data_IF_404387336586
#
_entry.id   IF_404387336586
#
_cell.length_a   1.000
_cell.length_b   1.000
_cell.length_c   1.000
_cell.angle_alpha   90.00
_cell.angle_beta   90.00
_cell.angle_gamma   90.00
#
_symmetry.space_group_name_H-M   'P 1'
#
loop_
_entity.id
_entity.type
_entity.pdbx_description
1 polymer ?
#
# COMPACT_ATOMS: atom_id res chain seq x y z
N UNK A 1 -41.78 -8.66 -13.07
CA UNK A 1 -42.13 -10.04 -12.05
C UNK A 1 -40.72 -10.50 -11.74
N UNK A 2 -40.33 -9.94 -10.59
CA UNK A 2 -39.31 -10.52 -9.34
C UNK A 2 -39.42 -11.86 -9.63
N UNK A 3 -38.72 -12.85 -10.03
CA UNK A 3 -38.63 -14.48 -10.16
C UNK A 3 -37.59 -14.43 -8.75
N UNK A 4 -38.45 -14.71 -7.45
CA UNK A 4 -37.46 -15.18 -6.48
C UNK A 4 -36.66 -15.70 -5.97
N UNK A 5 -35.59 -14.75 -5.96
CA UNK A 5 -33.83 -15.48 -5.30
C UNK A 5 -34.09 -16.69 -4.64
N UNK A 6 -33.85 -17.97 -5.00
CA UNK A 6 -33.85 -18.95 -4.08
C UNK A 6 -32.84 -18.27 -2.85
N UNK A 7 -33.39 -19.52 -1.70
CA UNK A 7 -32.82 -19.29 -0.44
C UNK A 7 -30.84 -19.31 -0.42
N UNK A 8 -30.82 -20.71 -1.01
CA UNK A 8 -29.54 -20.95 -1.27
C UNK A 8 -28.91 -19.78 -2.12
N UNK A 9 -29.43 -18.72 -2.66
CA UNK A 9 -28.44 -17.57 -3.85
C UNK A 9 -28.55 -16.78 -2.31
N UNK A 10 -29.61 -16.54 -2.08
CA UNK A 10 -29.32 -15.50 -0.66
C UNK A 10 -28.42 -15.60 0.65
N UNK A 11 -28.56 -16.92 1.11
CA UNK A 11 -27.28 -17.65 1.71
C UNK A 11 -25.77 -17.18 1.71
N UNK A 12 -25.55 -17.80 0.22
CA UNK A 12 -24.29 -17.62 -0.76
C UNK A 12 -23.94 -15.86 -0.69
N UNK A 13 -24.46 -15.09 -1.18
CA UNK A 13 -24.44 -13.75 -1.20
C UNK A 13 -23.82 -13.21 0.43
N UNK A 14 -25.09 -13.68 1.37
CA UNK A 14 -24.86 -13.23 3.11
C UNK A 14 -23.38 -13.68 3.09
N UNK A 15 -23.18 -15.11 2.98
CA UNK A 15 -21.39 -15.50 3.44
C UNK A 15 -20.58 -14.81 2.71
N UNK A 16 -20.78 -14.59 1.55
CA UNK A 16 -19.98 -13.59 0.74
C UNK A 16 -19.41 -12.42 1.36
N UNK A 17 -20.45 -11.54 2.03
CA UNK A 17 -20.20 -10.58 2.80
C UNK A 17 -19.13 -11.03 4.02
N UNK A 18 -19.46 -11.29 4.68
CA UNK A 18 -18.63 -11.60 6.04
C UNK A 18 -17.64 -12.18 5.48
N UNK A 19 -17.49 -12.82 4.36
CA UNK A 19 -15.71 -12.88 3.86
C UNK A 19 -15.47 -11.84 3.91
N UNK A 20 -16.07 -10.96 2.65
CA UNK A 20 -15.52 -9.68 2.34
C UNK A 20 -15.15 -8.60 3.65
N UNK A 21 -15.77 -8.39 4.30
CA UNK A 21 -15.58 -7.67 5.79
C UNK A 21 -14.13 -8.63 6.67
N UNK A 22 -14.06 -9.89 7.04
CA UNK A 22 -13.04 -10.36 7.19
C UNK A 22 -11.96 -10.05 6.12
N UNK A 23 -11.90 -10.16 5.70
CA UNK A 23 -11.15 -10.08 4.27
C UNK A 23 -10.33 -8.64 4.35
N UNK A 24 -10.97 -7.71 4.54
CA UNK A 24 -10.94 -5.65 4.45
C UNK A 24 -10.15 -5.97 6.03
N UNK A 25 -10.81 -6.44 6.77
CA UNK A 25 -10.40 -6.37 8.27
C UNK A 25 -9.09 -6.93 8.68
N UNK A 26 -9.18 -8.39 7.98
CA UNK A 26 -7.48 -9.37 8.51
C UNK A 26 -6.47 -8.43 8.46
N UNK A 27 -6.07 -8.16 7.00
CA UNK A 27 -4.78 -7.14 7.31
C UNK A 27 -4.67 -6.03 7.73
N UNK A 28 -5.60 -5.64 8.18
CA UNK A 28 -5.30 -4.52 8.89
C UNK A 28 -5.02 -5.06 10.54
N UNK A 29 -5.89 -6.08 11.01
CA UNK A 29 -5.38 -6.74 12.58
C UNK A 29 -4.02 -7.47 12.42
N UNK A 30 -3.62 -8.21 11.37
CA UNK A 30 -2.21 -8.30 10.97
C UNK A 30 -1.16 -8.03 11.00
N UNK A 31 -1.39 -6.76 10.41
CA UNK A 31 0.05 -5.95 10.10
C UNK A 31 0.00 -5.19 12.04
N UNK A 32 -0.77 -4.70 12.67
CA UNK A 32 -0.81 -4.24 13.93
C UNK A 32 -0.34 -5.40 15.12
N UNK A 33 -0.53 -6.53 14.95
CA UNK A 33 -0.12 -7.29 15.71
C UNK A 33 0.80 -7.71 15.41
N UNK A 34 1.70 -8.21 14.04
CA UNK A 34 2.97 -8.03 13.95
C UNK A 34 3.55 -6.70 14.43
N UNK A 35 3.26 -5.74 14.31
CA UNK A 35 3.81 -4.48 15.01
C UNK A 35 3.84 -4.57 16.71
N UNK A 36 2.99 -5.21 17.13
CA UNK A 36 2.73 -5.58 18.41
C UNK A 36 3.38 -6.45 19.00
N UNK A 37 3.58 -7.31 17.92
CA UNK A 37 4.83 -8.44 18.53
C UNK A 37 6.26 -8.13 18.45
N UNK A 38 6.84 -6.89 17.62
CA UNK A 38 8.01 -6.63 17.65
C UNK A 38 8.16 -5.42 18.98
N UNK A 39 7.51 -4.80 18.83
CA UNK A 39 7.13 -3.56 19.88
C UNK A 39 7.26 -4.09 21.37
N UNK A 40 6.56 -5.20 21.84
CA UNK A 40 6.11 -5.62 23.04
C UNK A 40 6.59 -6.71 23.54
N UNK A 41 6.71 -7.93 22.45
CA UNK A 41 7.17 -9.11 22.88
C UNK A 41 8.56 -9.70 22.13
N UNK A 42 9.71 -8.50 22.02
CA UNK A 42 10.68 -9.08 21.36
C UNK A 42 10.74 -9.95 20.09
N UNK A 43 9.82 -9.48 19.74
CA UNK A 43 9.23 -10.28 17.90
C UNK A 43 8.72 -12.23 18.43
N UNK A 44 8.45 -12.16 19.51
CA UNK A 44 8.12 -13.90 20.17
C UNK A 44 6.70 -13.70 19.83
N UNK A 45 6.32 -14.31 18.59
CA UNK A 45 4.76 -15.07 18.07
C UNK A 45 3.89 -15.47 19.23
N UNK A 46 4.88 -16.57 20.24
CA UNK A 46 4.10 -17.30 21.08
C UNK A 46 3.92 -16.48 22.54
N UNK A 47 4.63 -15.59 22.94
CA UNK A 47 4.28 -14.66 23.53
C UNK A 47 3.33 -13.51 23.49
N UNK A 48 3.25 -12.67 22.59
CA UNK A 48 2.60 -12.04 21.83
C UNK A 48 0.83 -12.69 21.64
N UNK A 49 0.89 -13.87 21.59
CA UNK A 49 -0.64 -15.07 21.58
C UNK A 49 -0.62 -14.92 22.94
N UNK A 50 -0.16 -15.26 23.69
CA UNK A 50 -0.61 -15.17 25.13
C UNK A 50 -1.19 -13.88 25.93
N UNK A 51 -0.77 -12.31 25.37
CA UNK A 51 -1.68 -11.11 25.42
C UNK A 51 -2.53 -10.42 24.71
N UNK A 52 -3.07 -11.37 24.29
CA UNK A 52 -4.25 -10.86 23.34
C UNK A 52 -4.95 -9.57 23.13
N UNK A 53 -5.56 -9.72 24.81
CA UNK A 53 -6.28 -8.80 25.06
C UNK A 53 -5.87 -7.52 25.40
N UNK A 54 -4.49 -7.22 25.65
CA UNK A 54 -3.75 -6.07 25.77
C UNK A 54 -3.67 -5.61 24.25
N UNK A 55 -3.35 -6.34 23.46
CA UNK A 55 -2.81 -6.54 22.03
C UNK A 55 -4.66 -5.37 21.43
N UNK A 56 -5.12 -6.15 21.61
CA UNK A 56 -6.87 -5.60 21.07
C UNK A 56 -7.00 -4.06 22.23
N UNK A 57 -6.96 -4.18 23.35
CA UNK A 57 -7.02 -3.17 24.28
C UNK A 57 -6.14 -1.54 23.40
N UNK A 58 -4.37 -2.24 23.09
CA UNK A 58 -3.59 -1.09 22.42
C UNK A 58 -4.15 -0.84 20.81
N UNK A 59 -4.63 -2.01 20.20
CA UNK A 59 -4.98 -2.06 18.83
C UNK A 59 -6.30 -1.00 18.75
N UNK A 60 -7.48 -0.80 19.02
CA UNK A 60 -8.68 0.04 19.49
C UNK A 60 -8.34 1.48 20.32
N UNK A 61 -6.97 1.57 20.71
CA UNK A 61 -6.58 2.89 21.60
C UNK A 61 -6.03 3.22 20.30
N UNK A 62 -5.41 3.23 19.37
CA UNK A 62 -4.47 3.56 18.25
C UNK A 62 -5.47 3.73 17.11
N UNK A 63 -6.22 3.36 17.23
CA UNK A 63 -7.43 3.23 16.01
C UNK A 63 -8.17 4.22 16.20
N UNK A 64 -9.02 4.63 17.41
CA UNK A 64 -9.83 5.08 17.98
C UNK A 64 -9.81 7.05 18.18
N UNK A 65 -8.20 7.04 18.38
CA UNK A 65 -7.48 8.10 18.75
C UNK A 65 -6.54 8.21 17.46
N UNK A 66 -6.63 8.77 16.68
CA UNK A 66 -6.48 8.79 15.05
C UNK A 66 -5.99 10.44 15.11
N UNK A 67 -6.74 11.22 16.13
CA UNK A 67 -6.66 12.65 16.82
C UNK A 67 -5.69 12.88 16.90
N UNK A 68 -5.04 12.26 18.07
CA UNK A 68 -3.43 12.08 18.52
C UNK A 68 -2.39 12.16 17.25
N UNK A 69 -2.43 12.11 16.12
CA UNK A 69 -1.51 12.01 15.29
C UNK A 69 -0.54 13.23 14.97
N UNK A 70 0.74 13.46 15.27
CA UNK A 70 0.80 14.74 14.85
C UNK A 70 0.99 15.16 13.73
N UNK A 71 1.37 16.52 13.55
CA UNK A 71 0.86 17.41 12.26
C UNK A 71 2.42 16.95 11.24
N UNK A 72 3.36 16.35 12.23
CA UNK A 72 4.41 16.16 11.39
C UNK A 72 4.52 15.16 10.59
N UNK A 73 3.31 14.40 11.18
CA UNK A 73 3.21 12.80 10.66
C UNK A 73 2.71 13.13 9.52
N UNK A 74 1.58 13.64 9.45
CA UNK A 74 0.68 14.08 8.39
C UNK A 74 1.68 14.92 7.45
N UNK A 75 2.62 16.20 7.74
CA UNK A 75 3.05 16.43 6.73
C UNK A 75 4.01 15.46 5.72
N UNK A 76 4.84 14.76 6.78
CA UNK A 76 5.59 13.52 5.57
C UNK A 76 4.97 12.49 5.10
N UNK A 77 3.43 12.52 5.44
CA UNK A 77 3.04 11.49 4.58
C UNK A 77 2.70 12.21 3.36
N UNK A 78 1.98 13.37 3.35
CA UNK A 78 1.10 14.22 2.20
C UNK A 78 2.72 14.45 1.39
N UNK A 79 3.55 14.95 1.93
CA UNK A 79 4.98 15.17 1.44
C UNK A 79 5.51 13.64 0.45
N UNK A 80 5.30 13.15 0.96
CA UNK A 80 5.62 11.67 0.27
C UNK A 80 4.71 11.27 -1.44
N UNK A 81 3.46 11.51 -0.66
CA UNK A 81 2.36 11.04 -1.73
C UNK A 81 2.81 12.23 -2.64
N UNK A 82 2.35 13.48 -2.96
CA UNK A 82 2.36 14.20 -3.62
C UNK A 82 3.62 14.73 -4.71
N UNK A 83 5.35 14.30 -3.50
CA UNK A 83 6.05 14.00 -4.14
C UNK A 83 6.21 12.97 -5.45
N UNK A 84 5.91 11.90 -5.26
CA UNK A 84 5.60 10.86 -6.06
C UNK A 84 4.64 11.28 -7.01
N UNK A 85 3.52 11.67 -7.25
CA UNK A 85 2.67 12.01 -7.68
C UNK A 85 3.36 13.37 -8.67
N UNK A 86 4.04 14.14 -8.31
CA UNK A 86 4.69 15.11 -9.12
C UNK A 86 5.89 14.37 -10.27
N UNK A 87 6.31 13.13 -9.52
CA UNK A 87 7.47 11.77 -9.99
C UNK A 87 6.86 11.62 -11.08
N UNK A 88 5.31 10.96 -10.94
CA UNK A 88 4.60 10.26 -11.65
C UNK A 88 4.08 10.75 -12.99
N UNK A 89 3.66 12.44 -12.80
CA UNK A 89 3.11 12.93 -13.82
C UNK A 89 4.21 13.82 -14.64
N UNK A 90 5.67 14.14 -13.92
CA UNK A 90 6.56 14.65 -14.67
C UNK A 90 7.63 13.91 -15.17
N UNK A 91 8.03 12.95 -14.92
CA UNK A 91 9.55 12.32 -15.24
C UNK A 91 9.10 11.44 -16.20
N UNK A 92 10.02 11.93 -17.68
CA UNK A 92 9.60 10.76 -18.99
C UNK A 92 10.02 9.94 -19.00
N UNK A 93 9.29 8.97 -19.95
CA UNK A 93 9.27 7.36 -19.88
C UNK A 93 8.60 6.86 -21.29
N UNK A 94 9.38 5.50 -21.63
CA UNK A 94 8.75 4.91 -22.85
C UNK A 94 6.95 4.79 -22.78
N UNK A 95 6.15 4.94 -23.67
CA UNK A 95 4.84 4.70 -23.36
C UNK A 95 4.79 3.04 -24.28
N UNK A 96 4.49 2.21 -23.43
CA UNK A 96 4.31 0.65 -23.59
C UNK A 96 2.43 0.40 -23.64
N UNK A 97 1.92 -0.36 -24.10
CA UNK A 97 0.37 -0.95 -24.68
C UNK A 97 0.10 -2.26 -23.31
N UNK A 98 -0.68 -1.95 -22.59
CA UNK A 98 -1.44 -2.81 -21.73
C UNK A 98 -1.72 -4.28 -22.33
N UNK A 99 -1.85 -5.30 -20.68
CA UNK A 99 -3.01 -6.25 -21.68
C UNK A 99 -4.21 -5.80 -22.13
N UNK A 100 -4.94 -6.66 -23.04
CA UNK A 100 -6.20 -6.70 -23.31
C UNK A 100 -6.99 -6.51 -22.60
N UNK A 101 -7.88 -5.77 -22.32
CA UNK A 101 -9.10 -5.46 -21.21
C UNK A 101 -10.20 -7.05 -21.71
N UNK A 102 -11.15 -6.99 -20.75
CA UNK A 102 -12.51 -7.63 -21.17
C UNK A 102 -13.68 -6.79 -22.45
N UNK A 103 -13.63 -5.78 -21.77
CA UNK A 103 -14.37 -4.62 -23.50
C UNK A 103 -13.24 -4.59 -25.02
N UNK A 104 -11.91 -5.55 -24.84
CA UNK A 104 -11.19 -5.31 -26.18
C UNK A 104 -9.69 -4.26 -25.97
N UNK A 105 -10.16 -3.10 -25.54
CA UNK A 105 -9.36 -2.27 -25.43
C UNK A 105 -7.96 -2.55 -24.52
N UNK A 106 -6.99 -1.44 -25.07
CA UNK A 106 -5.92 -1.71 -24.19
C UNK A 106 -5.52 -0.27 -24.00
N UNK A 107 -4.58 -0.16 -22.97
CA UNK A 107 -4.36 0.51 -22.07
C UNK A 107 -2.56 1.09 -22.50
N UNK A 108 -2.51 1.91 -22.96
CA UNK A 108 -1.57 2.72 -22.74
C UNK A 108 -0.74 3.18 -20.97
N UNK A 109 0.39 2.85 -20.93
CA UNK A 109 1.17 3.02 -19.38
C UNK A 109 2.72 4.14 -20.00
N UNK A 110 3.43 4.56 -19.05
CA UNK A 110 4.41 5.48 -18.77
C UNK A 110 4.90 4.45 -18.18
N UNK A 111 6.04 3.72 -18.54
CA UNK A 111 7.47 2.99 -17.89
C UNK A 111 8.18 3.96 -17.85
N UNK A 112 8.19 4.64 -16.10
CA UNK A 112 9.21 5.83 -15.89
C UNK A 112 9.29 5.05 -14.21
N UNK A 113 8.70 3.92 -13.91
CA UNK A 113 9.25 3.40 -12.56
C UNK A 113 10.77 3.61 -11.87
N UNK A 114 11.68 2.86 -13.18
CA UNK A 114 12.98 2.87 -12.46
C UNK A 114 13.56 4.10 -12.11
N UNK A 115 13.39 5.28 -13.38
CA UNK A 115 13.94 6.40 -12.96
C UNK A 115 13.04 7.03 -11.53
N UNK A 116 11.53 7.01 -11.27
CA UNK A 116 11.61 7.56 -10.18
C UNK A 116 11.68 6.88 -8.97
N UNK A 117 11.85 5.39 -8.88
CA UNK A 117 12.88 4.98 -8.01
C UNK A 117 14.00 5.67 -7.97
N UNK A 118 14.74 5.95 -8.76
CA UNK A 118 16.03 5.98 -8.10
C UNK A 118 16.11 7.65 -7.30
N UNK A 119 15.35 8.82 -8.60
CA UNK A 119 14.92 9.74 -8.13
C UNK A 119 14.26 10.48 -6.76
N UNK A 120 13.04 8.89 -6.23
CA UNK A 120 12.81 9.27 -5.04
C UNK A 120 13.70 8.82 -3.94
N UNK A 121 14.65 7.72 -4.12
CA UNK A 121 15.59 7.45 -3.09
C UNK A 121 16.98 8.42 -2.78
N UNK A 122 17.47 8.36 -4.30
CA UNK A 122 18.45 9.50 -3.94
C UNK A 122 18.23 10.98 -2.99
N UNK A 123 17.02 11.58 -3.74
CA UNK A 123 15.99 12.79 -2.73
C UNK A 123 16.07 12.80 -1.56
N UNK A 124 15.80 11.47 -1.37
CA UNK A 124 15.54 11.86 0.35
C UNK A 124 16.69 11.78 1.32
N UNK A 125 17.70 10.75 0.57
CA UNK A 125 19.14 10.36 0.72
C UNK A 125 19.95 11.34 1.16
N UNK A 126 19.54 12.40 -0.09
CA UNK A 126 20.21 13.83 0.24
C UNK A 126 19.43 14.78 1.13
N UNK A 127 17.98 14.95 1.39
CA UNK A 127 17.59 15.81 2.24
C UNK A 127 17.98 14.87 3.41
N UNK A 128 18.03 13.74 3.75
CA UNK A 128 18.72 13.00 5.59
C UNK A 128 20.13 13.98 5.07
N UNK A 129 20.88 13.58 4.12
CA UNK A 129 22.48 14.21 4.66
C UNK A 129 22.24 15.92 4.99
N UNK A 130 21.62 16.21 4.56
CA UNK A 130 21.21 17.87 4.53
C UNK A 130 20.67 18.36 6.07
N UNK A 131 20.02 17.10 6.72
CA UNK A 131 19.58 17.33 8.02
C UNK A 131 18.03 17.99 8.11
N UNK A 132 18.01 17.87 6.41
CA UNK A 132 16.28 18.29 6.27
C UNK A 132 14.90 17.35 6.90
N UNK A 133 15.37 16.40 6.80
CA UNK A 133 14.38 15.16 7.01
C UNK A 133 14.91 14.23 8.03
N UNK A 134 15.15 13.57 9.20
CA UNK A 134 15.65 12.29 10.03
C UNK A 134 14.94 11.05 9.48
N UNK A 135 15.74 10.32 8.86
CA UNK A 135 14.86 8.98 8.41
C UNK A 135 14.76 8.16 9.84
N UNK A 136 15.46 7.88 11.13
CA UNK A 136 14.92 7.22 11.92
C UNK A 136 13.49 7.62 12.12
N UNK A 137 12.82 9.00 11.91
CA UNK A 137 11.80 9.49 12.63
C UNK A 137 10.72 8.73 11.86
N UNK A 138 10.81 8.21 10.99
CA UNK A 138 9.44 7.29 10.48
C UNK A 138 9.64 5.96 11.43
N UNK A 139 10.51 4.98 12.12
CA UNK A 139 10.55 3.99 12.83
C UNK A 139 10.28 4.61 13.84
N UNK A 140 10.18 5.58 14.48
CA UNK A 140 10.27 5.86 15.83
C UNK A 140 8.90 6.27 15.89
N UNK A 141 7.92 6.69 14.85
CA UNK A 141 6.87 6.69 14.64
C UNK A 141 5.93 5.88 14.07
N UNK A 142 6.33 4.51 13.92
CA UNK A 142 6.01 3.76 12.73
C UNK A 142 4.29 3.24 13.04
N UNK A 143 4.05 2.91 14.38
CA UNK A 143 2.48 2.62 14.27
C UNK A 143 1.65 3.94 14.09
N UNK A 144 1.73 5.24 14.10
CA UNK A 144 1.05 6.35 13.94
C UNK A 144 1.49 6.54 12.27
N UNK A 145 2.18 6.28 11.87
CA UNK A 145 2.24 6.05 9.81
C UNK A 145 1.48 4.99 9.34
N UNK A 146 1.78 3.64 10.08
CA UNK A 146 0.57 2.75 10.17
C UNK A 146 -0.87 3.13 10.33
N UNK A 147 -1.12 3.78 11.07
CA UNK A 147 -2.22 4.16 11.25
C UNK A 147 -2.86 5.07 10.10
N UNK A 148 -2.22 5.96 10.02
CA UNK A 148 -2.44 6.83 9.11
C UNK A 148 -2.66 6.43 7.54
N UNK A 149 -1.64 5.09 7.56
CA UNK A 149 -1.75 4.57 6.14
C UNK A 149 -2.62 3.83 6.00
N UNK A 150 -3.35 3.28 6.77
CA UNK A 150 -4.31 1.93 7.06
C UNK A 150 -6.01 3.09 6.72
N UNK A 151 -6.18 3.86 7.55
CA UNK A 151 -6.80 4.69 7.33
C UNK A 151 -7.20 5.35 5.58
N UNK A 152 -5.98 5.63 5.50
CA UNK A 152 -5.90 6.63 3.80
C UNK A 152 -6.01 5.16 2.72
N UNK A 153 -5.75 4.07 3.05
CA UNK A 153 -5.46 2.54 2.11
C UNK A 153 -7.91 2.43 2.50
N UNK A 154 -8.26 2.38 3.41
CA UNK A 154 -9.54 1.92 3.39
C UNK A 154 -10.47 3.55 2.54
N UNK A 155 -10.16 4.82 2.74
CA UNK A 155 -10.50 5.52 2.05
C UNK A 155 -10.54 5.41 0.51
N UNK A 156 -9.38 5.14 0.44
CA UNK A 156 -9.05 5.18 -1.30
C UNK A 156 -9.51 3.76 -2.00
N UNK A 157 -9.75 3.05 -1.05
CA UNK A 157 -10.87 1.55 -1.60
C UNK A 157 -12.10 2.24 -1.74
N UNK A 158 -12.70 3.24 -0.86
CA UNK A 158 -14.30 3.80 -0.83
C UNK A 158 -13.94 4.37 -2.20
N UNK A 159 -13.02 5.84 -2.31
CA UNK A 159 -13.17 6.22 -3.68
C UNK A 159 -13.16 5.76 -4.62
N UNK A 160 -12.37 4.60 -4.68
CA UNK A 160 -12.24 3.82 -6.51
C UNK A 160 -13.36 3.21 -6.38
N UNK A 161 -14.18 2.34 -5.13
CA UNK A 161 -15.52 1.63 -5.30
C UNK A 161 -16.45 2.91 -5.92
N UNK A 162 -16.54 4.17 -5.70
CA UNK A 162 -17.75 4.72 -5.54
C UNK A 162 -17.32 5.37 -6.72
N UNK A 163 -16.26 5.49 -7.30
CA UNK A 163 -15.85 6.08 -8.80
C UNK A 163 -16.12 4.99 -9.46
N UNK A 164 -15.94 3.57 -9.46
CA UNK A 164 -16.62 2.37 -10.22
C UNK A 164 -18.06 2.69 -10.22
N UNK A 165 -18.49 2.82 -9.42
CA UNK A 165 -19.92 2.77 -9.45
C UNK A 165 -20.69 3.86 -10.31
N UNK A 166 -19.85 5.32 -10.04
CA UNK A 166 -21.12 6.47 -10.25
C UNK A 166 -20.10 6.68 -11.95
N UNK A 167 -19.17 6.38 -11.95
CA UNK A 167 -18.35 7.19 -12.98
C UNK A 167 -16.74 5.86 -13.52
N UNK A 168 -18.00 4.64 -14.11
CA UNK A 168 -16.85 3.82 -14.57
C UNK A 168 -16.64 3.93 -16.19
N UNK A 169 -15.34 3.92 -16.29
CA UNK A 169 -13.92 4.07 -17.92
C UNK A 169 -15.58 3.19 -18.57
N UNK A 170 -14.92 1.97 -18.65
CA UNK A 170 -15.68 1.08 -19.85
C UNK A 170 -16.87 -0.07 -18.37
N UNK A 171 -17.88 0.21 -18.52
CA UNK A 171 -18.53 -0.86 -18.21
C UNK A 171 -18.96 -2.13 -17.95
N UNK A 172 -18.38 -2.78 -19.24
CA UNK A 172 -17.99 -3.79 -19.75
C UNK A 172 -16.43 -4.12 -19.13
N UNK A 173 -15.59 -3.59 -18.09
CA UNK A 173 -14.44 -3.75 -17.53
C UNK A 173 -14.88 -3.82 -16.12
N UNK A 174 -16.29 -3.85 -15.52
CA UNK A 174 -16.36 -4.14 -14.44
C UNK A 174 -17.12 -4.88 -13.68
N UNK A 175 -16.80 -5.59 -12.65
CA UNK A 175 -17.17 -6.84 -12.32
C UNK A 175 -17.96 -6.31 -10.73
N UNK A 176 -19.14 -6.37 -11.41
CA UNK A 176 -20.18 -6.85 -9.61
C UNK A 176 -20.05 -8.83 -9.54
N UNK A 177 -19.70 -8.59 -8.63
CA UNK A 177 -20.43 -10.01 -7.75
C UNK A 177 -21.74 -10.16 -7.55
N UNK A 178 -22.07 -9.05 -6.74
CA UNK A 178 -23.86 -9.02 -6.36
C UNK A 178 -23.55 -9.00 -4.25
N UNK A 179 -22.08 -9.04 -3.85
CA UNK A 179 -21.86 -8.71 -2.75
C UNK A 179 -20.97 -7.66 -2.29
N UNK A 180 -21.50 -6.88 -1.95
CA UNK A 180 -20.84 -5.20 -1.70
C UNK A 180 -19.77 -5.41 -1.24
N UNK A 181 -19.27 -6.14 0.35
CA UNK A 181 -18.11 -6.08 0.95
C UNK A 181 -16.93 -7.07 -0.01
N UNK A 182 -17.84 -7.40 -0.79
CA UNK A 182 -16.86 -8.80 -1.50
C UNK A 182 -16.14 -7.81 -2.73
N UNK A 183 -17.19 -7.08 -3.57
CA UNK A 183 -16.89 -6.30 -4.83
C UNK A 183 -15.86 -4.83 -4.29
N UNK A 184 -16.04 -4.52 -3.07
CA UNK A 184 -15.09 -3.49 -2.37
C UNK A 184 -13.76 -3.97 -2.25
N UNK A 185 -13.51 -5.24 -1.33
CA UNK A 185 -12.42 -5.98 -1.18
C UNK A 185 -11.61 -6.37 -2.66
N UNK A 186 -12.09 -6.84 -3.55
CA UNK A 186 -12.00 -7.49 -4.84
C UNK A 186 -11.76 -6.13 -5.65
N UNK A 187 -12.39 -5.45 -5.86
CA UNK A 187 -12.39 -3.83 -6.73
C UNK A 187 -13.11 -4.32 -8.07
N UNK A 188 -13.92 -3.66 -7.93
CA UNK A 188 -14.75 -3.83 -9.53
C UNK A 188 -14.71 -3.30 -10.60
N UNK A 189 -13.50 -2.35 -10.66
CA UNK A 189 -13.15 -2.11 -12.05
C UNK A 189 -11.22 -2.48 -12.23
N UNK A 190 -11.25 -3.16 -13.07
CA UNK A 190 -10.00 -3.51 -13.29
C UNK A 190 -8.32 -2.24 -13.56
N UNK A 191 -8.98 -1.62 -14.04
CA UNK A 191 -7.78 -0.38 -13.78
C UNK A 191 -8.83 0.91 -13.61
N UNK A 192 -8.85 1.09 -12.23
CA UNK A 192 -9.64 2.48 -11.78
C UNK A 192 -8.72 3.67 -12.70
N UNK A 193 -9.04 4.99 -13.58
CA UNK A 193 -8.40 5.78 -14.50
C UNK A 193 -9.49 7.06 -14.12
N UNK A 194 -8.67 8.07 -13.73
CA UNK A 194 -9.29 9.59 -13.90
C UNK A 194 -8.08 9.90 -15.17
N UNK A 195 -8.34 10.15 -16.10
CA UNK A 195 -7.86 10.99 -17.17
C UNK A 195 -6.15 10.24 -17.48
N UNK A 196 -5.29 10.72 -17.15
CA UNK A 196 -4.27 9.92 -17.53
C UNK A 196 -3.54 9.21 -16.71
N UNK A 197 -4.19 9.53 -14.79
CA UNK A 197 -3.69 8.84 -13.85
C UNK A 197 -4.82 7.48 -13.55
N UNK A 198 -3.68 7.02 -13.50
CA UNK A 198 -4.22 5.26 -13.23
C UNK A 198 -3.80 5.16 -11.32
N UNK A 199 -4.69 4.49 -11.07
CA UNK A 199 -4.74 4.60 -9.47
C UNK A 199 -4.05 2.93 -9.33
N UNK A 200 -4.39 1.78 -9.91
CA UNK A 200 -3.49 0.72 -9.74
C UNK A 200 -1.84 1.01 -10.19
N UNK A 201 -1.71 1.74 -10.91
CA UNK A 201 -0.37 2.02 -11.34
C UNK A 201 0.28 2.63 -10.39
N UNK A 202 -0.26 3.89 -10.06
CA UNK A 202 0.54 4.61 -9.12
C UNK A 202 0.89 4.04 -7.67
N UNK A 203 -0.32 3.01 -7.12
CA UNK A 203 -0.47 3.44 -5.61
C UNK A 203 0.93 1.76 -5.67
N UNK A 204 0.42 0.90 -6.25
CA UNK A 204 1.66 -0.10 -6.04
C UNK A 204 2.76 0.26 -6.70
N UNK A 205 3.08 0.77 -7.48
CA UNK A 205 4.31 0.79 -8.33
C UNK A 205 4.96 2.11 -7.67
N UNK A 206 4.37 3.18 -7.63
CA UNK A 206 5.10 4.81 -7.22
C UNK A 206 5.17 4.64 -5.79
N UNK A 207 4.07 4.63 -5.07
CA UNK A 207 3.59 4.81 -3.65
C UNK A 207 4.65 3.70 -2.59
N UNK A 208 4.01 2.57 -2.66
CA UNK A 208 4.84 1.59 -2.24
C UNK A 208 5.55 1.24 -2.33
N UNK A 209 6.33 0.20 -4.09
CA UNK A 209 7.74 -0.22 -4.17
C UNK A 209 8.62 1.25 -4.05
N UNK A 210 8.56 2.26 -4.19
CA UNK A 210 9.43 3.33 -3.85
C UNK A 210 9.94 3.83 -2.55
N UNK A 211 8.75 3.45 -1.60
CA UNK A 211 8.64 3.83 0.11
C UNK A 211 9.53 2.56 0.57
N UNK A 212 9.42 1.44 0.38
CA UNK A 212 10.31 0.21 0.41
C UNK A 212 11.81 0.21 0.99
N UNK A 213 12.46 0.29 -0.08
CA UNK A 213 14.08 0.92 0.67
C UNK A 213 14.43 1.75 1.71
N UNK A 214 13.25 2.81 1.11
CA UNK A 214 13.73 4.02 2.23
C UNK A 214 13.39 3.44 4.18
N UNK A 215 12.14 2.91 3.75
CA UNK A 215 11.86 1.93 5.30
C UNK A 215 13.56 1.25 6.23
N UNK A 216 13.75 0.27 5.15
CA UNK A 216 14.97 -0.42 5.85
C UNK A 216 16.09 0.64 5.87
N UNK A 217 16.42 1.64 5.18
CA UNK A 217 17.67 2.85 5.70
C UNK A 217 16.66 3.41 6.93
N UNK A 218 15.83 3.82 7.11
CA UNK A 218 15.62 4.19 8.27
C UNK A 218 15.35 3.09 9.60
N UNK A 219 14.97 1.75 9.46
CA UNK A 219 15.64 0.57 10.12
C UNK A 219 17.27 1.10 10.34
N UNK A 220 17.83 1.53 9.36
CA UNK A 220 20.06 1.10 9.51
C UNK A 220 20.28 2.01 10.45
N UNK A 221 19.31 3.25 10.12
CA UNK A 221 19.81 4.31 10.58
C UNK A 221 19.53 4.39 12.05
N UNK A 222 18.02 3.95 12.87
CA UNK A 222 17.82 4.23 14.22
C UNK A 222 18.40 2.69 14.80
N UNK A 223 18.96 1.58 13.98
CA UNK A 223 20.00 0.75 14.34
C UNK A 223 21.24 1.54 14.40
N UNK A 224 21.45 2.02 13.61
CA UNK A 224 23.07 2.35 13.67
C UNK A 224 22.94 3.70 15.16
N UNK A 225 22.10 3.99 15.95
CA UNK A 225 21.83 5.32 16.42
C UNK A 225 21.60 4.26 17.80
N UNK A 226 21.24 3.53 17.87
CA UNK A 226 21.18 3.13 19.14
C UNK A 226 21.81 2.26 19.68
N UNK A 227 22.98 1.40 18.90
CA UNK A 227 24.14 0.19 18.90
C UNK A 227 25.48 0.75 18.33
N UNK A 228 25.68 1.91 17.86
CA UNK A 228 26.60 2.20 17.39
C UNK A 228 27.43 1.41 16.17
N UNK A 229 27.03 0.80 15.92
CA UNK A 229 27.52 0.16 14.52
C UNK A 229 25.85 -0.63 13.78
N UNK A 230 26.31 -0.37 12.50
CA UNK A 230 24.88 -1.91 11.74
C UNK A 230 25.77 -3.31 11.42
N UNK A 231 24.83 -3.81 11.58
CA UNK A 231 25.21 -5.64 11.37
C UNK A 231 25.25 -6.09 9.86
N UNK A 232 26.18 -6.76 9.48
CA UNK A 232 26.47 -7.71 7.88
C UNK A 232 25.16 -7.75 7.86
N UNK A 233 24.30 -8.42 8.73
CA UNK A 233 22.58 -8.53 8.13
C UNK A 233 21.74 -7.67 7.60
N UNK A 234 21.85 -6.74 8.48
CA UNK A 234 21.36 -5.49 7.82
C UNK A 234 21.77 -4.69 6.26
N UNK A 235 23.04 -5.16 6.08
CA UNK A 235 23.47 -4.62 5.59
C UNK A 235 22.65 -5.93 3.70
N UNK A 236 22.88 -6.70 4.62
CA UNK A 236 22.76 -7.72 3.34
C UNK A 236 21.75 -7.64 2.58
N UNK A 237 20.15 -7.62 3.78
CA UNK A 237 19.24 -7.38 3.93
C UNK A 237 18.94 -6.67 2.80
N UNK A 238 19.02 -5.06 2.90
CA UNK A 238 19.32 -3.74 2.29
C UNK A 238 19.49 -4.34 1.20
N UNK A 239 20.94 -4.46 0.24
CA UNK A 239 21.32 -4.72 -0.55
C UNK A 239 20.07 -6.16 -1.56
N UNK A 240 20.16 -7.36 -0.96
CA UNK A 240 18.96 -7.77 -1.42
C UNK A 240 17.83 -7.79 -2.00
N UNK A 241 17.01 -6.64 -1.05
CA UNK A 241 15.43 -5.86 -0.77
C UNK A 241 15.92 -5.41 -2.54
N UNK A 242 16.98 -4.26 -2.34
CA UNK A 242 17.08 -2.71 -3.56
C UNK A 242 17.23 -4.39 -4.75
N UNK A 243 18.17 -4.98 -4.70
CA UNK A 243 18.44 -6.39 -5.99
C UNK A 243 16.86 -6.87 -7.10
N UNK A 244 16.20 -6.99 -5.27
CA UNK A 244 14.80 -7.59 -5.73
C UNK A 244 13.99 -6.53 -6.13
N UNK A 245 13.70 -5.14 -6.16
CA UNK A 245 13.25 -4.20 -6.16
C UNK A 245 13.42 -3.94 -7.78
N UNK A 246 14.82 -3.84 -8.13
CA UNK A 246 15.23 -3.51 -9.26
C UNK A 246 14.86 -4.82 -10.31
N UNK A 247 14.90 -5.87 -10.14
CA UNK A 247 14.93 -6.88 -11.03
C UNK A 247 13.40 -6.86 -11.49
N UNK A 248 12.51 -6.71 -10.22
CA UNK A 248 11.14 -6.32 -10.34
C UNK A 248 10.54 -5.59 -11.39
N UNK A 249 11.09 -4.33 -11.22
CA UNK A 249 11.09 -3.21 -12.02
C UNK A 249 11.17 -3.58 -13.39
N UNK A 250 12.19 -3.68 -13.82
CA UNK A 250 13.23 -4.38 -14.79
C UNK A 250 12.14 -5.48 -15.84
N UNK A 251 11.60 -6.19 -15.05
CA UNK A 251 11.23 -7.59 -15.38
C UNK A 251 9.57 -6.95 -15.39
N UNK A 252 8.82 -6.31 -14.90
CA UNK A 252 8.14 -5.23 -15.43
C UNK A 252 8.27 -4.55 -16.43
N UNK A 253 9.09 -4.08 -16.82
CA UNK A 253 9.48 -2.68 -17.67
C UNK A 253 9.31 -4.12 -19.42
N UNK A 254 9.76 -5.32 -19.07
CA UNK A 254 9.86 -6.27 -20.11
C UNK A 254 8.80 -7.37 -20.56
N UNK A 255 8.25 -7.40 -19.52
CA UNK A 255 6.99 -8.66 -19.61
C UNK A 255 5.71 -7.73 -19.72
N UNK A 256 5.66 -6.51 -18.83
CA UNK A 256 4.34 -6.39 -18.99
C UNK A 256 3.21 -6.07 -19.96
N UNK A 257 3.89 -6.80 -21.29
CA UNK A 257 2.79 -6.78 -22.41
C UNK A 257 2.40 -8.53 -23.09
N UNK A 258 2.82 -9.10 -22.52
CA UNK A 258 2.55 -10.38 -23.08
C UNK A 258 1.94 -11.33 -21.98
N UNK A 259 0.68 -11.07 -21.74
CA UNK A 259 -0.07 -12.65 -21.06
C UNK A 259 -1.79 -12.23 -21.45
#
# INVERSE_FOLDING_TARGET
>A
MKKGISSNRKNFWRYSNYFGIFLIAWPILFVYFFQFTIQYHNSSLASSSQHLIDFFQKFIKNILNPFSISLNIIKYFLFWYLFQLILYLTVPGKITTGQVMRSGQILSYKCNGLYCLIISNITVILLSYFNFIDPAYYVDHITEFLALSNIFGVLLTFVVYFKALFFPNNIDDCFFSGSTFYDIYSGVEHSPRIGRFDFKQFFNERVGIALWPLINLSYTCKMYRSYGYVTNSMLLVNFLQVCFLTFSILYSHIHSYFS
#
